data_IF_234369544664
#
_entry.id   IF_234369544664
#
_cell.length_a   1.000
_cell.length_b   1.000
_cell.length_c   1.000
_cell.angle_alpha   90.00
_cell.angle_beta   90.00
_cell.angle_gamma   90.00
#
_symmetry.space_group_name_H-M   'P 1'
#
loop_
_entity.id
_entity.type
_entity.pdbx_description
1 polymer ?
#
# COMPACT_ATOMS: atom_id res chain seq x y z
N UNK A 1 10.80 29.35 29.32
CA UNK A 1 11.52 28.68 28.14
C UNK A 1 11.27 27.17 28.08
N UNK A 2 11.38 26.79 29.39
CA UNK A 2 11.19 25.30 29.02
C UNK A 2 9.79 24.55 28.38
N UNK A 3 8.56 25.28 28.76
CA UNK A 3 7.40 24.61 28.33
C UNK A 3 7.29 24.53 26.54
N UNK A 4 7.56 25.74 26.12
CA UNK A 4 7.84 25.91 25.04
C UNK A 4 8.78 24.99 23.68
N UNK A 5 9.71 24.80 24.95
CA UNK A 5 10.61 23.97 24.43
C UNK A 5 10.38 22.20 24.13
N UNK A 6 9.24 21.49 25.45
CA UNK A 6 8.52 20.53 25.18
C UNK A 6 7.40 20.44 24.38
N UNK A 7 6.65 21.26 24.61
CA UNK A 7 5.69 21.37 23.18
C UNK A 7 6.17 21.41 21.83
N UNK A 8 7.23 21.80 21.58
CA UNK A 8 7.97 21.81 20.10
C UNK A 8 8.70 20.55 20.23
N UNK A 9 9.36 19.98 21.01
CA UNK A 9 9.80 18.34 20.90
C UNK A 9 8.84 17.30 20.29
N UNK A 10 8.03 17.72 21.24
CA UNK A 10 6.05 16.37 21.14
C UNK A 10 5.74 16.52 19.98
N UNK A 11 5.74 17.98 19.61
CA UNK A 11 5.07 17.83 18.00
C UNK A 11 5.58 17.15 16.63
N UNK A 12 7.13 17.49 16.94
CA UNK A 12 8.30 17.06 16.19
C UNK A 12 8.29 15.37 15.70
N UNK A 13 8.03 14.68 17.19
CA UNK A 13 7.88 12.87 17.46
C UNK A 13 6.54 12.64 16.83
N UNK A 14 5.88 13.48 17.09
CA UNK A 14 4.17 13.49 16.35
C UNK A 14 4.66 12.84 14.93
N UNK A 15 4.94 14.14 13.74
CA UNK A 15 5.10 14.37 12.92
C UNK A 15 5.92 13.08 12.26
N UNK A 16 7.18 12.89 12.81
CA UNK A 16 7.94 11.97 12.46
C UNK A 16 7.07 10.47 12.62
N UNK A 17 6.72 10.11 13.18
CA UNK A 17 5.99 9.12 12.98
C UNK A 17 4.78 8.51 12.47
N UNK A 18 4.44 9.95 12.02
CA UNK A 18 3.20 9.92 10.87
C UNK A 18 3.91 9.84 9.70
N UNK A 19 5.28 9.89 9.44
CA UNK A 19 6.11 10.18 8.17
C UNK A 19 6.17 8.80 8.05
N UNK A 20 7.14 8.04 8.94
CA UNK A 20 7.60 7.17 8.74
C UNK A 20 5.96 5.77 8.44
N UNK A 21 4.99 6.12 9.20
CA UNK A 21 3.96 5.67 8.41
C UNK A 21 3.44 5.26 7.65
N UNK A 22 3.56 6.59 6.69
CA UNK A 22 2.84 7.19 5.24
C UNK A 22 4.05 6.39 4.41
N UNK A 23 5.19 6.78 4.40
CA UNK A 23 6.37 5.57 3.88
C UNK A 23 6.18 4.07 3.73
N UNK A 24 6.31 3.36 5.08
CA UNK A 24 5.65 2.42 5.10
C UNK A 24 4.17 1.79 3.89
N UNK A 25 3.77 2.70 3.69
CA UNK A 25 2.26 2.25 3.35
C UNK A 25 2.22 3.04 1.89
N UNK A 26 3.20 3.71 1.38
CA UNK A 26 3.04 3.68 0.13
C UNK A 26 3.50 2.72 -0.93
N UNK A 27 4.10 1.47 -0.83
CA UNK A 27 4.54 0.58 -1.75
C UNK A 27 2.61 -0.76 -1.38
N UNK A 28 2.52 -0.50 -0.36
CA UNK A 28 1.29 -1.25 -0.44
C UNK A 28 0.42 -0.57 -0.50
N UNK A 29 -0.05 0.79 -0.76
CA UNK A 29 -1.29 1.11 -1.44
C UNK A 29 -1.01 1.30 -2.94
N UNK A 30 0.23 1.59 -3.29
CA UNK A 30 0.40 1.00 -5.12
C UNK A 30 0.56 -0.08 -5.62
N UNK A 31 0.90 -1.32 -5.18
CA UNK A 31 0.47 -2.48 -5.26
C UNK A 31 -1.46 -2.65 -5.00
N UNK A 32 -1.65 -2.33 -3.99
CA UNK A 32 -3.58 -2.44 -4.46
C UNK A 32 -4.30 -1.75 -5.43
N UNK A 33 -3.58 -0.37 -5.67
CA UNK A 33 -4.20 0.29 -6.68
C UNK A 33 -3.93 0.18 -8.05
N UNK A 34 -2.72 -0.62 -8.49
CA UNK A 34 -2.11 -1.46 -9.17
C UNK A 34 -3.56 -2.67 -9.79
N UNK A 35 -3.60 -3.48 -8.67
CA UNK A 35 -4.58 -4.92 -9.02
C UNK A 35 -5.57 -4.15 -9.46
N UNK A 36 -6.11 -3.07 -8.34
CA UNK A 36 -7.98 -2.64 -8.93
C UNK A 36 -7.73 -2.27 -9.74
N UNK A 37 -6.58 -1.39 -10.69
CA UNK A 37 -6.69 -1.07 -12.18
C UNK A 37 -6.78 -1.91 -13.31
N UNK A 38 -6.00 -3.37 -12.79
CA UNK A 38 -5.71 -4.33 -13.83
C UNK A 38 -6.91 -4.88 -13.98
N UNK A 39 -7.71 -5.20 -12.62
CA UNK A 39 -9.06 -6.05 -12.61
C UNK A 39 -10.38 -4.93 -13.22
N UNK A 40 -10.42 -3.88 -12.54
CA UNK A 40 -11.31 -3.12 -13.49
C UNK A 40 -11.52 -3.26 -15.04
N UNK A 41 -9.76 -3.05 -15.62
CA UNK A 41 -9.15 -3.08 -17.26
C UNK A 41 -9.94 -4.30 -17.71
N UNK A 42 -9.78 -5.39 -17.07
CA UNK A 42 -9.65 -6.63 -17.68
C UNK A 42 -11.82 -7.10 -17.73
N UNK A 43 -12.32 -6.59 -16.70
CA UNK A 43 -13.80 -5.85 -16.56
C UNK A 43 -14.00 -5.61 -18.01
N UNK A 44 -13.77 -4.30 -17.89
CA UNK A 44 -14.45 -3.59 -19.05
C UNK A 44 -14.17 -4.25 -20.51
N UNK A 45 -13.12 -4.87 -20.76
CA UNK A 45 -12.17 -5.75 -21.98
C UNK A 45 -13.14 -6.88 -22.04
N UNK A 46 -14.02 -7.79 -20.94
CA UNK A 46 -14.44 -8.39 -21.29
C UNK A 46 -16.19 -8.44 -21.57
N UNK A 47 -16.29 -7.41 -20.62
CA UNK A 47 -18.03 -6.79 -21.04
C UNK A 47 -17.79 -6.32 -22.49
N UNK A 48 -16.75 -6.08 -23.18
CA UNK A 48 -17.18 -5.42 -24.51
C UNK A 48 -16.89 -6.78 -25.68
N UNK A 49 -16.68 -7.88 -24.94
CA UNK A 49 -16.56 -8.76 -25.61
C UNK A 49 -14.80 -9.05 -26.26
N UNK A 50 -14.55 -8.16 -26.00
CA UNK A 50 -12.32 -8.17 -25.97
C UNK A 50 -11.49 -9.41 -24.94
N UNK A 51 -10.65 -9.83 -25.37
CA UNK A 51 -9.78 -10.59 -24.20
C UNK A 51 -9.00 -9.67 -23.97
N UNK A 52 -7.99 -10.08 -22.35
CA UNK A 52 -7.64 -8.95 -21.71
C UNK A 52 -6.07 -9.77 -22.00
N UNK A 53 -5.36 -8.85 -23.13
CA UNK A 53 -3.55 -8.83 -22.64
C UNK A 53 -2.98 -8.52 -21.56
N UNK A 54 -2.58 -9.65 -20.81
CA UNK A 54 -2.19 -9.68 -19.21
C UNK A 54 -0.36 -8.75 -19.24
N UNK A 55 -0.24 -8.90 -20.36
CA UNK A 55 1.14 -8.38 -20.69
C UNK A 55 1.01 -7.39 -21.41
N UNK A 56 0.67 -6.90 -22.48
CA UNK A 56 0.58 -5.26 -22.46
C UNK A 56 -0.26 -4.53 -21.55
N UNK A 57 -0.87 -5.11 -21.02
CA UNK A 57 -2.29 -4.80 -19.97
C UNK A 57 -3.26 -3.94 -20.86
N UNK A 58 -3.95 -4.65 -21.76
CA UNK A 58 -4.46 -3.76 -22.97
C UNK A 58 -5.64 -4.91 -22.75
N UNK A 59 -6.82 -4.29 -23.58
CA UNK A 59 -7.65 -5.06 -24.31
C UNK A 59 -7.34 -5.31 -25.60
N UNK A 60 -7.72 -6.76 -26.02
CA UNK A 60 -7.54 -6.95 -27.34
C UNK A 60 -9.09 -7.43 -27.82
N UNK A 61 -9.41 -7.46 -29.20
CA UNK A 61 -10.60 -7.59 -29.62
C UNK A 61 -10.26 -9.18 -31.15
N UNK A 62 -8.88 -9.04 -31.19
CA UNK A 62 -8.55 -9.97 -32.64
C UNK A 62 -7.80 -11.67 -32.13
N UNK A 63 -7.53 -11.73 -30.67
CA UNK A 63 -6.79 -12.93 -30.08
C UNK A 63 -7.33 -13.10 -28.80
N UNK A 64 -7.63 -14.29 -28.50
CA UNK A 64 -7.91 -14.65 -27.61
C UNK A 64 -6.50 -14.99 -26.67
N UNK A 65 -6.29 -14.02 -24.84
CA UNK A 65 -5.43 -14.18 -24.38
C UNK A 65 -5.58 -15.47 -23.80
N UNK A 66 -4.65 -16.05 -22.79
CA UNK A 66 -4.68 -17.02 -21.25
C UNK A 66 -4.40 -15.79 -20.26
N UNK A 67 -5.14 -16.33 -19.47
CA UNK A 67 -5.11 -15.56 -17.88
C UNK A 67 -3.80 -15.86 -17.18
N UNK A 68 -3.36 -14.35 -16.80
CA UNK A 68 -2.17 -14.80 -16.20
C UNK A 68 -2.33 -13.93 -14.57
N UNK A 69 -2.03 -15.04 -13.86
CA UNK A 69 -2.45 -13.87 -12.31
C UNK A 69 -1.16 -13.27 -12.40
N UNK A 70 -1.96 -12.14 -11.43
CA UNK A 70 -1.12 -10.61 -11.09
C UNK A 70 0.11 -11.08 -10.34
N UNK A 71 -0.13 -11.73 -9.41
CA UNK A 71 0.86 -12.66 -8.51
C UNK A 71 1.72 -13.25 -9.08
N UNK A 72 1.74 -13.54 -10.67
CA UNK A 72 3.12 -14.23 -10.96
C UNK A 72 3.86 -13.26 -11.97
N UNK A 73 2.94 -12.09 -12.34
CA UNK A 73 3.92 -10.72 -12.97
C UNK A 73 4.32 -10.44 -11.83
N UNK A 74 4.01 -9.54 -10.93
CA UNK A 74 4.35 -8.40 -9.66
C UNK A 74 4.79 -9.41 -8.63
N UNK A 75 5.58 -10.79 -8.84
CA UNK A 75 6.09 -11.54 -7.38
C UNK A 75 6.70 -10.13 -6.42
N UNK A 76 7.70 -9.46 -6.79
CA UNK A 76 8.64 -8.45 -5.85
C UNK A 76 7.99 -7.48 -5.66
N UNK A 77 6.29 -7.30 -6.23
CA UNK A 77 5.85 -5.88 -5.41
C UNK A 77 5.06 -6.50 -4.60
N UNK A 78 3.98 -7.64 -4.56
CA UNK A 78 3.14 -8.68 -3.64
C UNK A 78 4.24 -8.83 -2.43
N UNK A 79 5.42 -9.38 -2.64
CA UNK A 79 6.16 -10.13 -1.23
C UNK A 79 6.49 -8.50 -0.44
N UNK A 80 7.34 -7.27 -1.12
CA UNK A 80 7.54 -5.89 -0.75
C UNK A 80 6.63 -5.41 0.00
N UNK A 81 4.88 -5.21 -1.23
CA UNK A 81 3.89 -4.86 -0.30
C UNK A 81 3.49 -5.54 1.44
N UNK A 82 3.45 -6.46 0.92
CA UNK A 82 3.47 -7.62 2.53
C UNK A 82 4.35 -7.47 3.53
N UNK A 83 5.44 -7.50 3.44
CA UNK A 83 6.68 -7.14 4.03
C UNK A 83 6.14 -5.92 4.77
N UNK A 84 6.50 -4.80 3.86
CA UNK A 84 6.06 -3.42 4.75
C UNK A 84 4.38 -2.59 5.11
N UNK A 85 3.47 -3.46 4.28
CA UNK A 85 2.07 -3.55 5.21
C UNK A 85 2.23 -3.91 6.64
N UNK A 86 3.36 -5.53 7.15
CA UNK A 86 3.69 -6.03 8.21
C UNK A 86 4.47 -4.63 9.14
N UNK A 87 5.01 -4.26 8.81
CA UNK A 87 6.00 -3.45 9.21
C UNK A 87 5.46 -2.24 9.40
N UNK A 88 3.87 -1.47 9.12
CA UNK A 88 3.41 -0.81 9.12
C UNK A 88 2.73 -0.81 10.46
N UNK A 89 1.96 -2.60 10.19
CA UNK A 89 0.69 -2.87 11.99
C UNK A 89 2.04 -2.86 13.00
N UNK A 90 3.22 -3.53 12.59
CA UNK A 90 4.11 -3.73 14.02
C UNK A 90 4.52 -2.19 14.33
N UNK A 91 4.81 -1.22 13.53
CA UNK A 91 5.56 0.28 14.17
C UNK A 91 3.95 0.73 14.67
N UNK A 92 2.76 0.55 14.13
CA UNK A 92 1.50 1.28 14.56
C UNK A 92 1.04 0.88 15.91
N UNK A 93 1.39 -0.88 16.24
CA UNK A 93 1.17 -1.28 17.19
C UNK A 93 1.83 -0.40 18.65
N UNK A 94 3.46 -0.49 18.39
CA UNK A 94 4.40 -0.46 18.88
C UNK A 94 4.12 1.58 19.48
N UNK A 95 3.42 2.44 18.52
CA UNK A 95 3.74 3.61 18.26
C UNK A 95 2.01 4.09 19.34
N UNK A 96 1.27 3.36 19.09
CA UNK A 96 0.53 3.51 20.12
C UNK A 96 0.20 2.72 21.70
N UNK A 97 0.86 1.34 22.10
CA UNK A 97 1.15 1.13 22.78
C UNK A 97 1.82 1.93 23.76
N UNK A 98 3.20 2.47 23.15
CA UNK A 98 4.02 3.65 23.65
C UNK A 98 3.04 4.96 24.62
N UNK A 99 2.14 5.60 23.64
CA UNK A 99 1.26 6.34 24.04
C UNK A 99 0.02 5.91 24.71
N UNK A 100 -0.68 4.69 25.04
CA UNK A 100 -0.98 4.21 26.18
C UNK A 100 -0.57 4.35 27.70
N UNK A 101 0.84 3.63 27.62
CA UNK A 101 1.60 3.86 28.80
C UNK A 101 1.88 4.92 29.39
N UNK A 102 2.07 6.14 28.43
CA UNK A 102 2.44 7.63 28.73
C UNK A 102 1.36 7.95 29.51
N UNK A 103 -0.03 7.63 28.87
CA UNK A 103 -1.16 8.47 30.05
C UNK A 103 -1.67 8.13 30.85
N UNK A 104 -1.10 6.34 31.23
CA UNK A 104 -1.65 5.66 32.87
C UNK A 104 -0.91 5.56 33.65
N UNK A 105 0.85 6.78 33.69
CA UNK A 105 1.58 6.92 34.48
C UNK A 105 1.35 8.74 34.36
#
# INVERSE_FOLDING_TARGET
>A
MADLVLVRSHSLIVKTRLLILVALLVVPLFCATSYIREFIAVDSALDSGASYDYVAGRADYRTNHVFIPFSHRHRTLIVSSGVLLAAAVVYGSFAISGRLRSRAI
#
